data_IF_820961303401
#
_entry.id   IF_820961303401
#
_cell.length_a   1.000
_cell.length_b   1.000
_cell.length_c   1.000
_cell.angle_alpha   90.00
_cell.angle_beta   90.00
_cell.angle_gamma   90.00
#
_symmetry.space_group_name_H-M   'P 1'
#
loop_
_entity.id
_entity.type
_entity.pdbx_description
1 polymer ?
#
# COMPACT_ATOMS: atom_id res chain seq x y z
N UNK A 1 -9.57 30.62 2.32
CA UNK A 1 -9.19 29.62 1.08
C UNK A 1 -9.49 27.98 1.79
N UNK A 2 -9.62 27.17 0.37
CA UNK A 2 -9.40 25.95 0.68
C UNK A 2 -8.08 24.90 0.30
N UNK A 3 -7.88 24.15 1.15
CA UNK A 3 -6.72 23.48 0.73
C UNK A 3 -6.85 22.18 0.95
N UNK A 4 -6.64 21.19 0.58
CA UNK A 4 -6.18 19.47 0.84
C UNK A 4 -5.35 19.11 0.91
N UNK A 5 -4.67 18.20 1.76
CA UNK A 5 -3.76 17.85 1.96
C UNK A 5 -4.13 16.14 1.99
N UNK A 6 -3.61 15.46 1.14
CA UNK A 6 -3.96 13.95 0.75
C UNK A 6 -2.32 13.61 0.84
N UNK A 7 -1.52 13.55 1.29
CA UNK A 7 -0.24 12.85 1.86
C UNK A 7 -0.69 11.85 2.14
N UNK A 8 0.37 10.67 1.66
CA UNK A 8 0.98 8.84 1.94
C UNK A 8 1.89 9.29 2.69
N UNK A 9 1.81 7.71 3.57
CA UNK A 9 2.68 7.37 4.37
C UNK A 9 4.17 7.60 4.34
N UNK A 10 5.24 8.19 5.32
CA UNK A 10 6.60 8.15 5.11
C UNK A 10 7.16 7.11 5.95
N UNK A 11 7.43 5.98 4.57
CA UNK A 11 7.75 4.52 5.61
C UNK A 11 8.52 4.71 6.15
N UNK A 12 8.37 4.21 7.64
CA UNK A 12 9.15 3.87 9.00
C UNK A 12 9.11 5.14 9.38
N UNK A 13 9.00 6.25 9.28
CA UNK A 13 8.58 7.69 9.85
C UNK A 13 6.92 8.26 10.08
N UNK A 14 6.13 8.21 9.32
CA UNK A 14 5.13 9.14 9.23
C UNK A 14 3.94 8.36 8.53
N UNK A 15 2.81 8.34 9.32
CA UNK A 15 1.42 7.50 8.61
C UNK A 15 0.89 8.75 8.06
N UNK A 16 0.04 8.15 7.13
CA UNK A 16 -0.45 9.62 5.81
C UNK A 16 -1.42 10.40 6.53
N UNK A 17 -2.51 9.53 8.16
CA UNK A 17 -2.88 10.45 9.23
C UNK A 17 -1.76 11.66 10.38
N UNK A 18 -0.64 11.29 10.29
CA UNK A 18 0.44 12.13 10.88
C UNK A 18 0.62 13.70 10.02
N UNK A 19 1.46 12.88 8.55
CA UNK A 19 1.97 14.02 7.86
C UNK A 19 0.95 15.08 7.41
N UNK A 20 -0.48 14.12 7.12
CA UNK A 20 -1.78 15.20 6.90
C UNK A 20 -2.16 16.06 7.98
N UNK A 21 -1.93 15.14 9.19
CA UNK A 21 -2.01 16.10 10.32
C UNK A 21 -1.20 17.56 10.53
N UNK A 22 0.46 17.66 10.52
CA UNK A 22 1.41 18.09 10.37
C UNK A 22 1.43 19.41 9.34
N UNK A 23 0.98 19.10 7.68
CA UNK A 23 0.82 20.32 7.42
C UNK A 23 -0.90 20.97 7.77
N UNK A 24 -1.29 20.36 7.84
CA UNK A 24 -2.95 21.20 8.41
C UNK A 24 -2.62 21.94 9.61
N UNK A 25 -1.55 21.60 10.44
CA UNK A 25 -0.72 22.80 11.62
C UNK A 25 -0.43 23.43 11.06
N UNK A 26 0.68 23.62 10.04
CA UNK A 26 1.55 23.96 9.20
C UNK A 26 0.26 25.71 8.58
N UNK A 27 -0.59 25.14 8.12
CA UNK A 27 -1.68 26.08 7.38
C UNK A 27 -2.30 26.79 8.23
N UNK A 28 -2.63 26.27 9.23
CA UNK A 28 -3.82 26.65 10.16
C UNK A 28 -2.90 27.67 10.89
N UNK A 29 -1.53 27.77 11.26
CA UNK A 29 -0.90 28.59 11.60
C UNK A 29 -0.36 29.56 11.36
N UNK A 30 -0.60 30.05 9.65
CA UNK A 30 -0.33 30.70 8.99
C UNK A 30 -1.94 31.88 9.11
N UNK A 31 -3.36 30.61 8.46
CA UNK A 31 -4.10 31.70 8.43
C UNK A 31 -5.12 30.51 9.07
N UNK A 32 -5.56 31.00 10.41
CA UNK A 32 -6.97 30.07 11.39
C UNK A 32 -7.71 30.18 10.78
N UNK A 33 -8.52 30.52 9.51
CA UNK A 33 -9.29 30.34 9.08
C UNK A 33 -9.36 30.02 7.89
N UNK A 34 -8.46 29.11 7.20
CA UNK A 34 -8.35 28.31 6.56
C UNK A 34 -8.73 27.19 6.21
N UNK A 35 -9.73 26.62 5.59
CA UNK A 35 -10.38 25.80 5.45
C UNK A 35 -9.66 24.51 5.00
N UNK A 36 -9.18 24.02 5.66
CA UNK A 36 -8.17 22.64 5.82
C UNK A 36 -8.98 21.21 5.58
N UNK A 37 -9.03 20.58 4.38
CA UNK A 37 -9.75 19.24 4.63
C UNK A 37 -8.60 17.68 4.12
N UNK A 38 -8.19 17.28 5.26
CA UNK A 38 -7.04 15.54 5.20
C UNK A 38 -8.09 14.98 4.87
N UNK A 39 -7.20 14.01 3.38
CA UNK A 39 -7.92 13.01 2.54
C UNK A 39 -6.70 11.96 3.03
N UNK A 40 -7.45 11.00 4.02
CA UNK A 40 -6.35 9.70 4.46
C UNK A 40 -6.29 8.78 2.86
N UNK A 41 -4.65 8.24 2.86
CA UNK A 41 -4.73 7.59 1.69
C UNK A 41 -3.94 6.50 1.90
N UNK A 42 -3.54 5.72 0.94
CA UNK A 42 -2.76 4.92 1.01
C UNK A 42 -2.75 3.68 -0.54
N UNK A 43 -1.47 3.49 -1.34
CA UNK A 43 -1.02 2.68 -2.21
C UNK A 43 -1.98 1.26 -2.22
N UNK A 44 -2.76 0.84 -1.25
CA UNK A 44 -3.12 -0.37 -1.10
C UNK A 44 -1.75 -1.10 0.02
N UNK A 45 -0.66 -0.29 0.59
CA UNK A 45 0.31 -0.63 1.82
C UNK A 45 -0.21 -0.47 2.77
N UNK A 46 1.06 0.50 3.62
CA UNK A 46 0.46 0.80 4.92
C UNK A 46 -0.30 1.56 5.11
N UNK A 47 -1.68 2.13 6.19
CA UNK A 47 -2.58 2.81 6.08
C UNK A 47 -3.64 2.47 5.42
N UNK A 48 -3.73 1.43 4.91
CA UNK A 48 -4.60 1.12 3.96
C UNK A 48 -6.09 0.61 4.43
N UNK A 49 -6.19 -0.23 5.79
CA UNK A 49 -7.32 -0.06 6.98
C UNK A 49 -7.86 1.31 7.21
N UNK A 50 -6.93 2.20 7.62
CA UNK A 50 -7.03 3.56 8.24
C UNK A 50 -7.86 4.41 7.31
N UNK A 51 -7.22 4.41 5.68
CA UNK A 51 -7.89 5.01 4.75
C UNK A 51 -9.46 4.79 4.51
N UNK A 52 -9.50 3.49 4.39
CA UNK A 52 -10.86 2.66 3.72
C UNK A 52 -11.74 3.18 5.11
N UNK A 53 -11.46 3.39 6.08
CA UNK A 53 -12.32 3.40 7.33
C UNK A 53 -12.81 4.44 7.73
N UNK A 54 -12.32 5.61 6.86
CA UNK A 54 -13.10 6.77 6.69
C UNK A 54 -13.85 7.17 5.08
N UNK A 55 -14.12 5.77 4.48
CA UNK A 55 -15.02 5.48 3.17
C UNK A 55 -16.01 4.85 4.03
N UNK A 56 -15.68 3.71 4.33
CA UNK A 56 -16.70 2.35 4.94
C UNK A 56 -17.02 2.49 6.10
N UNK A 57 -18.36 2.84 7.03
CA UNK A 57 -18.68 2.80 8.40
C UNK A 57 -18.94 1.13 8.46
N UNK A 58 -18.08 1.06 9.33
CA UNK A 58 -17.72 -0.14 9.66
C UNK A 58 -16.65 -0.17 11.25
N UNK A 59 -16.79 -1.88 11.74
CA UNK A 59 -15.77 -2.39 12.77
C UNK A 59 -14.61 -2.74 12.45
N UNK A 60 -13.16 -2.25 13.06
CA UNK A 60 -12.04 -2.67 13.39
C UNK A 60 -12.08 -3.79 14.13
N UNK A 61 -11.58 -5.10 13.42
CA UNK A 61 -11.77 -6.06 14.14
C UNK A 61 -10.63 -6.94 14.36
N UNK A 62 -10.48 -7.38 15.33
CA UNK A 62 -9.07 -8.12 15.56
C UNK A 62 -8.78 -9.05 15.32
N UNK A 63 -7.91 -10.29 15.38
CA UNK A 63 -7.77 -11.69 15.04
C UNK A 63 -6.54 -12.15 15.69
N UNK A 64 -6.36 -12.78 16.11
CA UNK A 64 -4.91 -14.00 16.58
C UNK A 64 -4.51 -14.71 15.13
N UNK A 65 -3.62 -14.16 14.45
CA UNK A 65 -3.14 -15.14 13.14
C UNK A 65 -1.68 -15.29 13.57
N UNK A 66 -1.29 -16.14 12.54
CA UNK A 66 0.40 -16.23 12.61
C UNK A 66 1.33 -14.90 12.34
N UNK A 67 2.36 -14.86 12.11
CA UNK A 67 3.01 -13.78 11.50
C UNK A 67 4.02 -15.00 10.53
N UNK A 68 4.65 -14.17 9.36
CA UNK A 68 5.70 -14.86 8.67
C UNK A 68 6.29 -15.88 9.20
N UNK A 69 6.38 -16.07 10.64
CA UNK A 69 7.65 -17.41 11.12
C UNK A 69 6.76 -17.86 11.62
N UNK A 70 5.76 -18.12 11.77
CA UNK A 70 4.69 -18.90 12.54
C UNK A 70 3.92 -18.26 14.10
N UNK A 71 4.66 -17.23 14.33
CA UNK A 71 4.14 -16.94 16.02
C UNK A 71 3.32 -15.86 15.65
N UNK A 72 2.34 -15.78 16.87
CA UNK A 72 1.41 -15.27 16.93
C UNK A 72 1.40 -14.01 17.34
N UNK A 73 0.90 -12.87 16.03
CA UNK A 73 0.64 -11.79 16.27
C UNK A 73 -1.07 -11.21 15.91
N UNK A 74 -1.56 -10.10 16.60
CA UNK A 74 -2.93 -9.40 16.64
C UNK A 74 -2.59 -8.95 15.40
N UNK A 75 -3.25 -9.10 14.13
CA UNK A 75 -3.86 -8.47 13.06
C UNK A 75 -5.41 -7.90 13.75
N UNK A 76 -5.23 -6.50 12.53
CA UNK A 76 -6.45 -6.03 12.12
C UNK A 76 -7.05 -6.11 10.84
N UNK A 77 -8.44 -5.76 10.53
CA UNK A 77 -9.11 -5.91 9.51
C UNK A 77 -10.56 -4.93 9.62
N UNK A 78 -10.87 -4.47 9.16
CA UNK A 78 -12.39 -3.24 8.85
C UNK A 78 -13.04 -4.55 8.26
N UNK A 79 -14.82 -4.38 9.19
CA UNK A 79 -15.46 -5.30 8.64
C UNK A 79 -16.99 -4.17 8.65
N UNK A 80 -16.84 -4.51 7.06
CA UNK A 80 -18.56 -2.87 6.77
C UNK A 80 -19.58 -4.04 6.61
N UNK A 81 -20.53 -4.42 7.12
CA UNK A 81 -21.70 -5.39 6.43
C UNK A 81 -20.97 -6.81 6.36
N UNK A 82 -20.92 -7.23 4.91
CA UNK A 82 -20.32 -8.26 4.20
C UNK A 82 -19.46 -7.57 3.51
N UNK A 83 -18.53 -6.54 3.50
CA UNK A 83 -17.33 -5.99 3.02
C UNK A 83 -16.46 -6.52 4.27
N UNK A 84 -14.94 -6.95 4.06
CA UNK A 84 -14.04 -6.97 4.90
C UNK A 84 -12.97 -6.48 3.85
N UNK A 85 -12.29 -5.26 4.23
CA UNK A 85 -11.11 -4.54 4.30
C UNK A 85 -9.94 -4.94 4.94
N UNK A 86 -8.52 -5.83 4.31
CA UNK A 86 -7.55 -6.39 4.88
C UNK A 86 -6.37 -5.91 4.24
N UNK A 87 -5.36 -5.42 5.29
CA UNK A 87 -3.93 -5.24 4.84
C UNK A 87 -2.96 -6.59 4.71
N UNK A 88 -2.38 -7.02 3.92
CA UNK A 88 -1.74 -8.13 4.09
C UNK A 88 -0.66 -7.85 5.34
N UNK A 89 0.36 -6.86 5.39
CA UNK A 89 0.84 -6.36 6.46
C UNK A 89 0.88 -6.69 7.61
N UNK A 90 -0.34 -6.54 8.19
CA UNK A 90 -1.05 -6.87 9.57
C UNK A 90 -0.65 -8.26 9.62
N UNK A 91 -0.50 -9.54 9.17
CA UNK A 91 -0.73 -11.00 9.16
C UNK A 91 1.11 -11.26 8.84
N UNK A 92 1.57 -10.45 7.46
CA UNK A 92 2.92 -10.75 6.84
C UNK A 92 3.22 -10.01 6.71
N UNK A 93 3.72 -8.74 7.45
CA UNK A 93 4.43 -7.76 7.44
C UNK A 93 5.62 -7.70 7.56
N UNK A 94 6.68 -6.72 6.94
CA UNK A 94 7.77 -6.51 7.08
C UNK A 94 8.29 -6.34 8.71
N UNK A 95 7.27 -5.34 8.76
CA UNK A 95 6.72 -4.79 10.48
C UNK A 95 6.62 -5.57 11.61
N UNK A 96 6.46 -7.02 11.13
CA UNK A 96 6.39 -8.24 11.90
C UNK A 96 7.81 -8.80 12.54
N UNK A 97 8.92 -8.24 11.47
CA UNK A 97 9.97 -8.81 11.41
C UNK A 97 11.10 -7.62 11.73
N UNK A 98 11.80 -8.65 12.87
CA UNK A 98 13.37 -7.46 13.47
C UNK A 98 14.06 -7.61 12.34
N UNK A 99 15.13 -7.28 11.46
CA UNK A 99 15.76 -7.43 10.18
C UNK A 99 16.89 -7.77 10.53
N UNK A 100 17.20 -8.88 11.44
CA UNK A 100 18.13 -10.32 11.60
C UNK A 100 16.63 -11.61 11.16
N UNK A 101 16.02 -11.16 11.39
CA UNK A 101 14.82 -12.31 11.68
C UNK A 101 14.26 -12.52 9.54
N UNK A 102 14.72 -11.37 8.66
CA UNK A 102 14.39 -11.25 7.41
C UNK A 102 14.59 -12.09 7.00
N UNK A 103 13.60 -13.16 6.20
CA UNK A 103 14.03 -14.61 5.45
C UNK A 103 12.85 -14.59 4.21
N UNK A 104 12.94 -14.43 3.11
CA UNK A 104 11.87 -14.48 2.93
C UNK A 104 11.73 -16.12 1.79
N UNK A 105 13.15 -17.45 2.43
CA UNK A 105 12.45 -18.63 1.68
C UNK A 105 11.69 -19.30 3.40
N UNK A 106 11.85 -18.30 4.51
CA UNK A 106 11.22 -19.16 5.72
C UNK A 106 9.68 -18.31 5.85
N UNK A 107 9.82 -17.16 5.65
CA UNK A 107 8.75 -16.71 5.58
C UNK A 107 7.21 -16.59 4.83
N UNK A 108 6.07 -16.73 5.53
CA UNK A 108 5.16 -17.99 5.53
C UNK A 108 3.88 -16.78 5.19
N UNK A 109 2.99 -16.97 4.49
CA UNK A 109 1.31 -16.25 4.24
C UNK A 109 0.16 -16.65 4.86
N UNK A 110 0.21 -17.76 6.22
CA UNK A 110 -0.81 -18.39 6.44
C UNK A 110 -1.93 -17.33 7.33
N UNK A 111 -0.97 -16.79 7.71
CA UNK A 111 -1.64 -15.19 8.39
C UNK A 111 -2.38 -14.76 7.88
N UNK A 112 -2.29 -14.57 6.47
CA UNK A 112 -3.11 -13.91 6.02
C UNK A 112 -4.94 -14.77 5.22
N UNK A 113 -4.24 -16.19 5.49
CA UNK A 113 -5.22 -17.34 5.44
C UNK A 113 -6.42 -16.95 6.37
N UNK A 114 -5.46 -17.13 7.62
CA UNK A 114 -6.37 -17.05 9.07
C UNK A 114 -7.61 -15.79 8.90
N UNK A 115 -6.71 -14.52 8.83
CA UNK A 115 -7.39 -13.17 8.38
C UNK A 115 -8.57 -13.43 7.72
N UNK A 116 -8.54 -14.17 6.72
CA UNK A 116 -10.08 -14.19 5.59
C UNK A 116 -10.60 -14.82 6.36
N UNK A 117 -10.54 -16.46 6.93
CA UNK A 117 -11.26 -17.22 7.55
C UNK A 117 -12.10 -16.72 8.81
N UNK A 118 -11.55 -15.91 9.73
CA UNK A 118 -11.87 -15.18 10.63
C UNK A 118 -13.10 -14.16 9.80
N UNK A 119 -12.84 -13.16 9.16
CA UNK A 119 -13.57 -12.28 8.40
C UNK A 119 -14.52 -12.97 7.86
N UNK A 120 -14.80 -14.37 7.17
CA UNK A 120 -15.81 -15.56 6.54
C UNK A 120 -16.32 -15.57 7.72
N UNK A 121 -15.95 -16.25 9.04
CA UNK A 121 -17.05 -16.62 10.06
C UNK A 121 -17.56 -15.07 10.96
N UNK A 122 -16.92 -13.95 10.26
CA UNK A 122 -18.22 -12.69 10.75
C UNK A 122 -19.36 -11.97 9.62
N UNK A 123 -19.03 -13.11 8.41
CA UNK A 123 -20.30 -13.11 7.73
C UNK A 123 -19.62 -11.95 6.53
N UNK A 124 -18.52 -11.84 6.41
CA UNK A 124 -17.84 -11.20 4.89
C UNK A 124 -18.15 -12.52 3.97
N UNK A 125 -18.14 -11.65 2.76
CA UNK A 125 -18.38 -12.53 1.22
C UNK A 125 -17.57 -11.60 0.20
N UNK A 126 -17.40 -10.08 0.24
CA UNK A 126 -16.39 -9.22 -0.56
C UNK A 126 -15.37 -9.09 0.47
N UNK A 127 -13.91 -9.08 -0.19
CA UNK A 127 -13.00 -8.90 0.42
C UNK A 127 -12.32 -7.47 -0.73
N UNK A 128 -11.34 -6.77 0.62
CA UNK A 128 -11.10 -5.49 -0.72
C UNK A 128 -9.51 -5.72 0.24
N UNK A 129 -8.46 -6.31 -0.60
CA UNK A 129 -6.99 -6.83 0.09
C UNK A 129 -5.93 -5.50 -0.32
N UNK A 130 -5.52 -5.03 -0.13
CA UNK A 130 -3.74 -4.27 0.29
C UNK A 130 -2.36 -4.85 0.35
N UNK A 131 -2.02 -4.65 -1.02
CA UNK A 131 -1.03 -5.87 -0.69
C UNK A 131 0.51 -5.82 -0.45
N UNK A 132 0.35 -4.43 0.39
CA UNK A 132 1.63 -3.37 0.32
C UNK A 132 2.39 -3.81 1.84
N UNK A 133 4.05 -3.73 1.52
CA UNK A 133 4.79 -3.67 2.82
C UNK A 133 4.87 -5.65 3.35
N UNK A 134 4.67 -6.62 2.49
CA UNK A 134 4.73 -7.97 2.70
C UNK A 134 6.63 -8.48 2.85
N UNK A 135 6.77 -9.02 3.83
CA UNK A 135 7.77 -9.91 4.23
C UNK A 135 8.06 -11.37 3.26
N UNK A 136 6.87 -12.03 3.04
CA UNK A 136 6.82 -13.50 2.25
C UNK A 136 6.90 -13.20 0.59
N UNK A 137 7.12 -14.23 0.08
CA UNK A 137 7.52 -15.02 -1.22
C UNK A 137 7.33 -15.89 -1.52
N UNK A 138 6.19 -16.49 -1.09
CA UNK A 138 5.92 -17.96 -1.10
C UNK A 138 4.80 -17.86 -1.87
N UNK A 139 4.61 -17.29 -2.97
CA UNK A 139 3.66 -16.99 -3.95
C UNK A 139 1.89 -17.19 -3.86
N UNK A 140 1.86 -16.20 -2.04
CA UNK A 140 0.61 -17.15 -1.01
C UNK A 140 0.60 -18.59 -1.15
N UNK A 141 1.36 -19.04 -1.45
CA UNK A 141 0.81 -20.79 -1.06
C UNK A 141 0.89 -21.00 0.61
N UNK A 142 0.67 -20.34 1.65
CA UNK A 142 0.32 -20.22 3.21
C UNK A 142 -0.81 -20.04 3.25
N UNK A 143 -1.22 -18.95 2.44
CA UNK A 143 -2.43 -18.58 2.74
C UNK A 143 -3.13 -19.70 2.06
N UNK A 144 -3.22 -20.13 0.47
CA UNK A 144 -3.85 -21.27 0.00
C UNK A 144 -3.94 -22.31 0.65
N UNK A 145 -3.03 -22.68 1.83
CA UNK A 145 -3.24 -23.88 2.44
C UNK A 145 -4.25 -24.08 3.09
N UNK A 146 -4.33 -22.53 4.22
CA UNK A 146 -5.24 -22.50 5.49
C UNK A 146 -6.64 -22.62 4.78
N UNK A 147 -6.58 -21.76 3.64
CA UNK A 147 -8.10 -21.66 2.97
C UNK A 147 -8.77 -22.95 2.45
N UNK A 148 -7.57 -23.84 1.84
CA UNK A 148 -8.09 -24.97 1.12
C UNK A 148 -8.48 -25.98 2.16
N UNK A 149 -7.75 -25.95 3.28
CA UNK A 149 -8.10 -26.98 4.42
C UNK A 149 -9.21 -26.81 5.28
N UNK A 150 -9.69 -25.33 4.90
CA UNK A 150 -10.99 -25.18 5.76
C UNK A 150 -12.12 -24.70 5.05
N UNK A 151 -12.23 -24.89 3.46
CA UNK A 151 -13.07 -24.16 2.75
C UNK A 151 -13.33 -25.41 1.80
N UNK A 152 -12.56 -26.23 1.50
CA UNK A 152 -12.51 -27.22 0.38
C UNK A 152 -11.70 -29.03 1.27
N UNK A 153 -11.84 -28.89 2.08
CA UNK A 153 -11.03 -30.32 2.98
C UNK A 153 -11.19 -31.43 1.84
N UNK A 154 -9.66 -31.74 1.66
CA UNK A 154 -9.45 -32.98 1.65
C UNK A 154 -9.61 -33.11 -0.64
N UNK A 155 -10.05 -31.59 -0.69
CA UNK A 155 -10.18 -31.48 -2.01
C UNK A 155 -8.67 -30.32 -2.69
N UNK A 156 -7.86 -30.01 -1.64
CA UNK A 156 -6.50 -29.57 -1.80
C UNK A 156 -6.61 -27.44 -2.81
N UNK A 157 -5.60 -27.09 -2.65
CA UNK A 157 -5.79 -25.45 -3.09
C UNK A 157 -6.60 -25.65 -4.68
N UNK A 158 -6.58 -26.22 -5.10
CA UNK A 158 -6.62 -26.64 -6.77
C UNK A 158 -8.34 -26.25 -6.96
N UNK A 159 -9.29 -26.63 -5.64
CA UNK A 159 -10.14 -26.93 -5.55
C UNK A 159 -10.92 -25.42 -4.85
N UNK A 160 -10.26 -24.34 -4.69
CA UNK A 160 -10.59 -22.84 -4.53
C UNK A 160 -11.15 -22.23 -5.48
N UNK A 161 -10.91 -22.39 -6.55
CA UNK A 161 -10.82 -21.70 -8.10
C UNK A 161 -12.17 -22.58 -7.89
N UNK A 162 -13.22 -23.24 -7.55
CA UNK A 162 -14.54 -23.51 -7.32
C UNK A 162 -15.26 -22.41 -6.70
N UNK A 163 -15.18 -22.14 -5.53
CA UNK A 163 -15.51 -21.06 -4.88
C UNK A 163 -15.87 -19.80 -5.31
N UNK A 164 -17.61 -19.48 -5.77
CA UNK A 164 -18.17 -18.77 -6.15
C UNK A 164 -18.71 -17.93 -5.71
N UNK A 165 -19.22 -18.06 -4.48
CA UNK A 165 -19.94 -17.16 -3.43
C UNK A 165 -18.98 -15.94 -2.47
N UNK A 166 -17.84 -15.76 -3.12
CA UNK A 166 -16.52 -14.50 -2.71
C UNK A 166 -16.28 -13.55 -3.77
N UNK A 167 -15.82 -12.72 -3.70
CA UNK A 167 -15.43 -12.14 -4.33
C UNK A 167 -14.12 -10.96 -4.04
N UNK A 168 -13.46 -10.93 -4.40
CA UNK A 168 -11.74 -10.27 -4.17
C UNK A 168 -11.65 -9.17 -5.24
N UNK A 169 -11.14 -8.46 -4.31
CA UNK A 169 -10.45 -7.15 -5.12
C UNK A 169 -8.69 -6.87 -4.70
N UNK A 170 -7.49 -7.04 -5.06
CA UNK A 170 -6.64 -6.66 -4.55
C UNK A 170 -6.10 -5.83 -4.97
N UNK A 171 -5.86 -4.63 -3.76
CA UNK A 171 -4.87 -3.18 -4.22
C UNK A 171 -4.06 -3.41 -4.27
N UNK A 172 -3.21 -2.79 -5.48
CA UNK A 172 -1.75 -2.48 -5.32
C UNK A 172 -1.23 -1.65 -6.73
N UNK A 173 -0.23 -0.91 -6.19
CA UNK A 173 0.32 0.00 -7.33
C UNK A 173 1.42 -0.57 -7.91
N UNK A 174 2.07 -2.22 -7.52
CA UNK A 174 3.07 -3.06 -7.97
C UNK A 174 2.38 -3.88 -9.82
N UNK A 175 2.71 -3.35 -10.40
CA UNK A 175 2.35 -3.97 -11.86
C UNK A 175 2.72 -5.39 -12.41
N UNK A 176 4.18 -5.90 -11.32
CA UNK A 176 5.44 -6.29 -11.51
C UNK A 176 4.38 -7.76 -12.21
N UNK A 177 4.74 -8.80 -12.88
CA UNK A 177 4.61 -10.20 -12.99
C UNK A 177 5.27 -11.46 -11.95
N UNK A 178 4.74 -12.15 -11.56
CA UNK A 178 5.12 -13.07 -10.78
C UNK A 178 6.70 -13.44 -10.95
N UNK A 179 6.88 -13.66 -12.17
CA UNK A 179 8.26 -14.64 -12.86
C UNK A 179 9.12 -13.67 -13.72
N UNK A 180 10.25 -13.87 -13.90
CA UNK A 180 11.14 -13.90 -14.84
C UNK A 180 12.01 -12.50 -14.56
N UNK A 181 12.95 -11.23 -14.63
CA UNK A 181 13.82 -10.47 -13.85
C UNK A 181 13.02 -9.45 -13.51
N UNK A 182 11.55 -9.22 -14.03
CA UNK A 182 10.73 -7.84 -13.39
C UNK A 182 9.75 -8.94 -12.15
N UNK A 183 9.92 -9.91 -12.10
CA UNK A 183 9.03 -11.23 -11.11
C UNK A 183 9.43 -11.09 -9.74
N UNK A 184 8.42 -11.32 -9.20
CA UNK A 184 8.52 -11.05 -7.62
C UNK A 184 9.87 -11.47 -6.58
N UNK A 185 10.65 -12.53 -6.97
CA UNK A 185 11.44 -13.06 -5.91
C UNK A 185 12.94 -12.02 -6.40
N UNK A 186 12.74 -11.86 -7.79
CA UNK A 186 13.96 -10.76 -8.57
C UNK A 186 14.09 -9.65 -7.82
N UNK A 187 12.98 -8.64 -8.21
CA UNK A 187 12.80 -7.09 -7.92
C UNK A 187 12.52 -7.12 -5.92
N UNK A 188 12.14 -7.75 -5.40
CA UNK A 188 11.32 -7.65 -3.78
C UNK A 188 11.83 -8.31 -2.82
N UNK A 189 12.57 -9.17 -3.60
CA UNK A 189 13.27 -10.36 -2.05
C UNK A 189 14.15 -9.93 -1.90
N UNK A 190 15.49 -9.11 -2.30
CA UNK A 190 16.24 -8.63 -1.84
C UNK A 190 16.52 -7.68 -0.17
N UNK A 191 14.88 -6.79 -0.56
CA UNK A 191 14.41 -5.72 0.46
C UNK A 191 14.02 -6.92 1.56
N UNK A 192 13.82 -7.94 1.21
CA UNK A 192 13.30 -8.96 2.69
C UNK A 192 14.33 -10.14 2.94
N UNK A 193 15.51 -9.57 2.70
CA UNK A 193 16.82 -10.16 3.29
C UNK A 193 17.16 -11.16 2.89
N UNK A 194 16.39 -11.18 1.15
CA UNK A 194 17.34 -12.35 0.58
C UNK A 194 19.01 -12.27 0.16
N UNK A 195 19.56 -13.38 0.10
CA UNK A 195 20.73 -13.31 -1.12
C UNK A 195 20.87 -13.55 -2.11
N UNK A 196 21.59 -13.24 -3.27
CA UNK A 196 21.45 -13.55 -4.65
C UNK A 196 21.56 -15.11 -5.05
N UNK A 197 21.77 -16.28 -4.02
CA UNK A 197 21.31 -17.23 -3.88
C UNK A 197 19.74 -17.44 -3.54
N UNK A 198 19.39 -17.16 -2.43
CA UNK A 198 18.16 -17.08 -2.32
C UNK A 198 17.15 -16.85 -3.14
N UNK A 199 17.30 -15.54 -4.15
CA UNK A 199 16.50 -15.17 -5.34
C UNK A 199 16.09 -16.29 -6.50
N UNK A 200 17.60 -16.53 -6.55
CA UNK A 200 17.85 -17.97 -7.64
C UNK A 200 16.44 -19.09 -6.98
N UNK A 201 16.86 -18.93 -5.81
CA UNK A 201 16.12 -20.71 -5.23
C UNK A 201 14.72 -20.35 -5.36
N UNK A 202 14.14 -18.73 -4.74
CA UNK A 202 12.72 -18.71 -4.78
C UNK A 202 12.10 -18.70 -5.79
N UNK A 203 12.68 -18.21 -7.02
CA UNK A 203 12.35 -17.87 -8.51
C UNK A 203 11.96 -19.67 -8.72
N UNK A 204 13.11 -20.90 -8.54
CA UNK A 204 12.63 -22.12 -9.37
C UNK A 204 11.43 -22.85 -8.60
N UNK A 205 11.83 -22.11 -6.46
CA UNK A 205 10.25 -22.87 -6.16
C UNK A 205 8.63 -21.92 -7.04
N UNK A 206 8.90 -20.75 -7.37
CA UNK A 206 7.69 -20.39 -7.44
C UNK A 206 7.53 -20.60 -8.80
N UNK A 207 8.44 -20.82 -10.27
CA UNK A 207 8.11 -21.57 -11.09
C UNK A 207 7.73 -22.85 -11.14
N UNK A 208 7.87 -23.57 -10.39
CA UNK A 208 7.56 -25.01 -10.60
C UNK A 208 6.16 -25.13 -9.64
N UNK A 209 6.41 -24.22 -8.57
CA UNK A 209 4.32 -24.17 -8.08
C UNK A 209 3.66 -23.35 -9.17
N UNK A 210 4.24 -22.33 -10.04
CA UNK A 210 2.99 -22.14 -11.50
C UNK A 210 2.83 -22.91 -12.53
N UNK A 211 4.22 -23.76 -12.86
CA UNK A 211 4.07 -24.81 -13.50
C UNK A 211 2.45 -26.00 -13.33
N UNK A 212 2.63 -26.38 -12.20
CA UNK A 212 2.09 -27.43 -11.54
C UNK A 212 0.66 -27.12 -11.47
N UNK A 213 0.44 -25.60 -11.04
CA UNK A 213 -0.36 -25.04 -10.87
C UNK A 213 -1.45 -24.82 -12.10
N UNK A 214 -0.78 -24.26 -13.36
CA UNK A 214 -0.78 -23.76 -14.63
C UNK A 214 -1.76 -25.03 -15.56
N UNK A 215 -0.88 -26.26 -15.32
CA UNK A 215 -1.49 -27.21 -15.84
C UNK A 215 -2.32 -27.93 -15.64
N UNK A 216 -2.75 -27.95 -14.02
CA UNK A 216 -3.93 -28.77 -13.51
C UNK A 216 -5.18 -27.56 -13.31
N UNK A 217 -5.10 -26.31 -13.72
CA UNK A 217 -6.46 -25.56 -13.90
C UNK A 217 -6.42 -25.04 -15.42
N UNK A 218 -5.67 -25.19 -16.50
CA UNK A 218 -5.69 -24.96 -17.66
C UNK A 218 -5.47 -23.48 -17.75
N UNK A 219 -5.39 -22.53 -17.16
CA UNK A 219 -4.90 -21.19 -17.23
C UNK A 219 -3.65 -20.75 -16.32
N UNK A 220 -3.01 -19.15 -16.49
CA UNK A 220 -1.90 -18.96 -15.91
C UNK A 220 -2.31 -17.24 -16.02
N UNK A 221 -1.96 -16.96 -14.48
CA UNK A 221 -1.86 -15.43 -14.21
C UNK A 221 -0.44 -14.75 -14.09
N UNK A 222 0.30 -15.39 -13.80
CA UNK A 222 1.76 -15.55 -13.65
C UNK A 222 2.04 -14.09 -14.18
N UNK A 223 1.94 -13.96 -15.35
CA UNK A 223 2.49 -12.48 -16.36
C UNK A 223 1.22 -11.65 -16.32
N UNK A 224 0.27 -11.76 -15.36
CA UNK A 224 -0.48 -10.58 -15.04
C UNK A 224 -0.07 -9.44 -14.03
N UNK A 225 -0.32 -8.30 -14.84
CA UNK A 225 0.12 -7.32 -14.00
C UNK A 225 -0.08 -7.31 -11.98
N UNK A 226 0.38 -7.28 -11.29
CA UNK A 226 0.28 -7.45 -10.03
C UNK A 226 0.22 -8.75 -9.51
N UNK A 227 0.73 -9.65 -10.32
CA UNK A 227 1.16 -10.97 -9.93
C UNK A 227 1.97 -10.97 -9.11
N UNK A 228 2.90 -10.57 -9.13
CA UNK A 228 4.50 -10.38 -8.45
C UNK A 228 4.11 -9.57 -7.23
N UNK A 229 2.64 -8.96 -7.01
CA UNK A 229 2.32 -8.02 -5.31
C UNK A 229 2.76 -9.26 -4.24
N UNK A 230 3.32 -8.44 -3.28
CA UNK A 230 3.48 -8.93 -2.12
C UNK A 230 4.12 -10.54 -2.19
N UNK A 231 4.85 -10.79 -2.75
CA UNK A 231 5.86 -12.09 -2.83
C UNK A 231 5.00 -12.77 -3.74
N UNK A 232 3.90 -12.63 -4.40
CA UNK A 232 3.16 -13.32 -4.94
C UNK A 232 2.05 -14.13 -4.86
N UNK A 233 1.18 -13.32 -3.38
CA UNK A 233 -0.07 -13.21 -3.14
C UNK A 233 -0.99 -12.48 -3.92
N UNK A 234 -0.28 -11.47 -4.98
CA UNK A 234 -1.01 -11.43 -6.06
C UNK A 234 -1.58 -12.49 -6.68
N UNK A 235 -0.81 -13.02 -7.60
CA UNK A 235 -0.90 -14.72 -8.20
C UNK A 235 -2.11 -15.52 -7.61
N UNK A 236 -2.01 -15.75 -6.39
CA UNK A 236 -1.99 -16.52 -5.13
C UNK A 236 -3.92 -16.24 -5.72
N UNK A 237 -4.07 -14.83 -5.34
CA UNK A 237 -5.57 -14.34 -5.32
C UNK A 237 -6.48 -14.41 -6.54
N UNK A 238 -5.60 -13.78 -7.72
CA UNK A 238 -6.06 -14.05 -8.76
C UNK A 238 -6.28 -15.47 -9.42
N UNK A 239 -5.15 -16.28 -9.30
CA UNK A 239 -5.19 -17.81 -10.62
C UNK A 239 -6.01 -18.45 -9.49
N UNK A 240 -6.01 -18.12 -7.78
CA UNK A 240 -7.06 -19.58 -7.41
C UNK A 240 -8.42 -19.03 -6.73
N UNK A 241 -8.66 -17.54 -6.21
CA UNK A 241 -9.59 -16.92 -6.12
C UNK A 241 -10.30 -15.85 -7.08
N UNK A 242 -9.91 -16.16 -8.02
CA UNK A 242 -10.46 -15.10 -9.54
C UNK A 242 -10.63 -13.46 -9.29
N UNK A 243 -9.62 -13.01 -8.17
CA UNK A 243 -9.42 -11.48 -7.71
C UNK A 243 -9.24 -10.94 -9.25
N UNK A 244 -10.20 -9.31 -8.56
CA UNK A 244 -9.42 -8.51 -9.51
C UNK A 244 -8.73 -7.45 -8.86
N UNK A 245 -7.52 -7.56 -9.85
CA UNK A 245 -6.48 -6.25 -9.36
C UNK A 245 -7.01 -4.87 -9.76
N UNK A 246 -6.20 -4.06 -8.70
CA UNK A 246 -6.96 -2.77 -8.93
C UNK A 246 -5.65 -1.56 -8.31
N UNK A 247 -5.20 -0.65 -9.39
CA UNK A 247 -4.68 0.31 -8.35
C UNK A 247 -4.87 0.79 -7.24
N UNK A 248 -4.34 0.19 -5.96
CA UNK A 248 -4.33 0.91 -4.97
C UNK A 248 -4.85 2.38 -5.02
N UNK A 249 -3.51 3.20 -5.07
CA UNK A 249 -4.50 4.95 -5.68
C UNK A 249 -5.50 5.04 -6.13
N UNK A 250 -5.39 4.58 -7.39
CA UNK A 250 -7.14 5.35 -8.02
C UNK A 250 -8.72 4.89 -7.27
N UNK A 251 -8.64 3.42 -6.88
CA UNK A 251 -9.48 2.36 -6.38
C UNK A 251 -9.33 3.10 -5.29
N UNK A 252 -8.83 3.85 -4.14
CA UNK A 252 -8.92 4.82 -2.58
C UNK A 252 -9.61 6.28 -2.98
N UNK A 253 -9.20 6.86 -4.07
CA UNK A 253 -9.18 8.47 -4.50
C UNK A 253 -10.37 8.39 -5.06
N UNK A 254 -10.59 7.50 -6.26
CA UNK A 254 -12.32 7.51 -6.56
C UNK A 254 -13.48 7.61 -5.70
N UNK A 255 -13.09 6.90 -4.47
CA UNK A 255 -13.84 6.64 -3.27
C UNK A 255 -13.65 7.48 -2.00
N UNK A 256 -12.51 8.49 -1.88
CA UNK A 256 -12.31 9.03 -0.75
C UNK A 256 -12.82 10.81 -0.68
N UNK A 257 -13.76 11.20 -1.88
CA UNK A 257 -14.07 12.54 -2.32
C UNK A 257 -13.39 13.45 -2.71
N UNK A 258 -12.38 13.08 -3.29
CA UNK A 258 -10.86 13.99 -3.49
C UNK A 258 -11.60 14.80 -4.51
N UNK A 259 -12.40 13.90 -5.76
CA UNK A 259 -12.78 14.76 -6.88
C UNK A 259 -14.28 15.54 -6.54
N UNK A 260 -14.83 15.69 -5.42
CA UNK A 260 -15.39 16.65 -4.73
C UNK A 260 -15.18 17.81 -3.88
N UNK A 261 -13.90 17.78 -3.19
CA UNK A 261 -12.89 18.59 -2.57
C UNK A 261 -12.23 19.29 -3.20
N UNK A 262 -11.87 18.92 -4.74
CA UNK A 262 -11.28 19.68 -5.70
C UNK A 262 -12.12 20.53 -6.43
N UNK A 263 -13.28 20.84 -6.47
CA UNK A 263 -14.04 21.65 -7.12
C UNK A 263 -13.78 22.83 -6.76
N UNK A 264 -13.19 22.88 -5.51
CA UNK A 264 -13.40 24.18 -4.59
C UNK A 264 -12.14 24.46 -3.96
N UNK A 265 -10.86 23.55 -4.22
CA UNK A 265 -9.81 23.66 -3.65
C UNK A 265 -8.94 24.88 -4.42
N UNK A 266 -8.17 25.50 -3.51
CA UNK A 266 -6.98 26.54 -4.25
C UNK A 266 -5.52 25.65 -4.32
N UNK A 267 -5.59 24.56 -3.53
CA UNK A 267 -3.85 23.96 -3.60
C UNK A 267 -4.47 23.05 -2.61
N UNK A 268 -3.37 21.53 -3.44
CA UNK A 268 -3.57 20.17 -3.24
C UNK A 268 -1.80 20.12 -2.61
N UNK A 269 -1.97 19.43 -1.14
CA UNK A 269 -0.44 19.26 -0.64
C UNK A 269 -0.61 17.56 -0.80
N UNK A 270 0.06 16.94 -1.65
CA UNK A 270 0.92 15.62 -1.50
C UNK A 270 2.07 15.08 -0.95
N UNK A 271 2.36 13.94 -0.97
CA UNK A 271 3.76 14.01 -0.65
C UNK A 271 3.79 12.01 -0.22
N UNK A 272 5.15 11.54 -0.04
CA UNK A 272 5.38 10.30 0.29
C UNK A 272 6.85 10.40 0.87
N UNK A 273 7.10 9.34 1.53
CA UNK A 273 8.80 9.26 1.58
C UNK A 273 10.10 9.20 0.87
N UNK A 274 9.89 8.64 -0.38
CA UNK A 274 11.22 9.19 -1.02
C UNK A 274 10.27 9.45 -2.37
N UNK A 275 10.24 10.74 -3.00
CA UNK A 275 9.83 10.71 -4.98
C UNK A 275 11.22 11.17 -5.44
N UNK A 276 10.90 10.37 -6.55
CA UNK A 276 11.80 10.24 -8.09
C UNK A 276 11.26 9.19 -9.10
N UNK A 277 11.71 9.14 -10.11
CA UNK A 277 11.05 8.62 -11.08
C UNK A 277 10.24 7.60 -11.42
N UNK A 278 9.87 7.07 -10.03
CA UNK A 278 8.93 5.89 -9.53
C UNK A 278 7.90 6.28 -9.69
N UNK A 279 7.77 7.79 -8.57
CA UNK A 279 6.58 8.85 -8.48
C UNK A 279 6.04 8.61 -9.93
N UNK A 280 5.73 8.94 -10.52
CA UNK A 280 5.53 9.15 -12.14
C UNK A 280 5.11 8.11 -12.81
N UNK A 281 5.15 6.62 -11.95
CA UNK A 281 4.57 5.57 -12.51
C UNK A 281 3.38 5.37 -12.30
N UNK A 282 2.87 6.29 -11.86
CA UNK A 282 1.33 5.53 -10.96
C UNK A 282 1.46 5.77 -9.43
N UNK A 283 2.64 6.33 -8.57
CA UNK A 283 2.44 6.08 -7.75
C UNK A 283 1.20 7.43 -6.86
N UNK A 284 0.86 7.04 -5.96
CA UNK A 284 -0.23 7.59 -5.01
C UNK A 284 -0.25 9.41 -5.11
N UNK A 285 0.56 10.06 -4.74
CA UNK A 285 1.49 11.46 -5.45
C UNK A 285 0.92 11.83 -6.85
N UNK A 286 1.00 10.72 -7.87
CA UNK A 286 1.41 11.26 -9.14
C UNK A 286 -0.59 11.47 -8.97
N UNK A 287 -1.17 10.16 -8.92
CA UNK A 287 -2.64 10.09 -8.71
C UNK A 287 -3.14 11.11 -8.66
N UNK A 288 -2.75 11.70 -7.35
CA UNK A 288 -3.26 12.91 -6.72
C UNK A 288 -3.00 14.04 -7.51
N UNK A 289 -1.87 14.23 -8.34
CA UNK A 289 -1.60 15.49 -9.03
C UNK A 289 -2.35 15.48 -10.10
N UNK A 290 -2.08 14.11 -10.74
CA UNK A 290 -3.44 14.46 -12.06
C UNK A 290 -4.70 14.55 -11.71
N UNK A 291 -5.60 14.16 -11.16
CA UNK A 291 -6.58 14.69 -10.64
C UNK A 291 -6.61 16.16 -10.13
N UNK A 292 -5.97 16.92 -9.34
CA UNK A 292 -5.83 18.18 -9.45
C UNK A 292 -5.83 19.07 -10.50
N UNK A 293 -4.84 18.63 -11.24
CA UNK A 293 -4.38 19.15 -12.77
C UNK A 293 -5.85 19.62 -13.42
N UNK A 294 -6.51 17.84 -13.62
CA UNK A 294 -7.80 17.45 -14.40
C UNK A 294 -8.46 19.42 -14.21
N UNK A 295 -8.43 19.77 -12.70
CA UNK A 295 -9.60 20.59 -12.27
C UNK A 295 -8.61 21.97 -12.20
N UNK A 296 -7.07 21.83 -12.80
CA UNK A 296 -6.30 23.17 -12.69
C UNK A 296 -5.94 23.70 -10.96
N UNK A 297 -5.89 22.45 -10.31
CA UNK A 297 -5.67 23.13 -9.01
C UNK A 297 -4.35 22.83 -8.75
N UNK A 298 -3.08 23.56 -8.49
CA UNK A 298 -1.55 23.28 -8.01
C UNK A 298 -1.54 22.71 -7.15
N UNK A 299 -0.70 21.55 -7.30
CA UNK A 299 -0.44 20.72 -6.23
C UNK A 299 1.36 20.60 -5.84
N UNK A 300 1.59 20.67 -4.72
CA UNK A 300 3.00 20.84 -4.10
C UNK A 300 3.33 19.39 -3.51
N UNK A 301 4.70 18.52 -4.03
CA UNK A 301 4.85 17.37 -3.57
C UNK A 301 5.72 17.40 -2.50
N UNK A 302 5.44 16.78 -1.52
CA UNK A 302 6.43 16.75 -0.36
C UNK A 302 6.76 15.90 -0.28
N UNK A 303 8.53 15.25 0.06
CA UNK A 303 8.78 14.30 0.58
C UNK A 303 10.12 14.28 1.41
N UNK A 304 10.55 12.51 2.08
CA UNK A 304 11.86 13.00 2.79
C UNK A 304 12.74 12.90 2.06
N UNK A 305 13.32 12.36 0.76
CA UNK A 305 14.17 12.73 -0.23
C UNK A 305 13.53 12.71 -1.59
N UNK A 306 13.94 13.45 -2.47
CA UNK A 306 13.93 14.36 -3.63
C UNK A 306 15.15 13.81 -4.47
N UNK A 307 14.73 12.72 -5.59
CA UNK A 307 15.18 13.21 -6.64
C UNK A 307 14.75 13.26 -7.99
N UNK A 308 15.29 13.81 -8.73
CA UNK A 308 14.74 13.90 -10.47
C UNK A 308 13.95 15.45 -10.59
N UNK A 309 14.20 16.00 -9.38
CA UNK A 309 13.07 16.98 -9.18
C UNK A 309 12.62 18.01 -10.54
N UNK A 310 13.54 18.34 -11.32
CA UNK A 310 13.04 18.72 -12.76
C UNK A 310 12.15 17.82 -13.48
N UNK A 311 12.02 16.44 -13.44
CA UNK A 311 11.38 15.87 -14.05
C UNK A 311 9.90 15.92 -13.82
N UNK A 312 9.63 15.90 -12.33
CA UNK A 312 8.43 15.69 -11.39
C UNK A 312 7.55 17.41 -11.19
N UNK A 313 8.91 18.10 -11.41
CA UNK A 313 8.12 20.00 -12.02
C UNK A 313 7.59 19.66 -13.41
N UNK A 314 8.17 19.13 -14.72
CA UNK A 314 7.60 18.79 -15.67
C UNK A 314 6.50 17.98 -15.86
N UNK A 315 5.79 16.96 -15.11
CA UNK A 315 5.19 16.07 -14.89
C UNK A 315 3.83 16.67 -14.75
N UNK A 316 4.09 17.77 -13.68
CA UNK A 316 2.63 18.97 -13.60
C UNK A 316 3.27 18.92 -12.15
N UNK A 317 3.82 18.51 -10.97
CA UNK A 317 3.81 19.22 -9.21
C UNK A 317 4.21 20.71 -9.89
N UNK A 318 3.45 21.80 -9.30
CA UNK A 318 3.73 23.08 -8.94
C UNK A 318 5.03 23.46 -8.03
N UNK A 319 5.30 22.42 -7.47
CA UNK A 319 6.61 22.45 -6.70
C UNK A 319 7.11 20.88 -5.91
N UNK A 320 8.19 21.07 -5.53
CA UNK A 320 9.07 19.71 -5.08
C UNK A 320 9.34 20.03 -4.06
N UNK A 321 9.38 19.77 -2.57
CA UNK A 321 10.19 20.21 -1.35
C UNK A 321 10.32 18.70 -0.36
N UNK A 322 11.61 19.14 -0.11
CA UNK A 322 12.34 17.79 0.42
C UNK A 322 12.16 18.75 2.15
N UNK A 323 11.64 17.61 2.93
CA UNK A 323 11.65 18.21 4.42
C UNK A 323 13.23 17.74 5.00
N UNK A 324 13.59 16.82 4.47
CA UNK A 324 14.74 16.25 5.26
C UNK A 324 16.30 17.26 4.75
N UNK A 325 17.37 17.68 5.53
CA UNK A 325 18.93 17.91 5.44
C UNK A 325 19.17 16.80 4.05
N UNK A 326 19.57 17.10 3.15
CA UNK A 326 20.37 16.54 1.89
C UNK A 326 21.61 16.16 2.36
N UNK A 327 22.18 15.91 3.81
CA UNK A 327 23.42 14.91 3.89
C UNK A 327 22.60 14.02 5.25
N UNK A 328 21.89 13.94 5.55
CA UNK A 328 21.11 13.64 6.72
C UNK A 328 21.33 11.61 7.03
N UNK A 329 21.60 11.48 7.71
CA UNK A 329 21.39 9.86 7.85
C UNK A 329 20.07 9.67 8.14
N UNK A 330 19.70 8.44 7.90
CA UNK A 330 18.29 7.48 7.15
C UNK A 330 17.50 7.39 8.23
N UNK A 331 18.90 6.98 9.61
CA UNK A 331 18.46 6.17 11.39
C UNK A 331 17.44 7.73 11.77
N UNK A 332 18.05 8.84 11.54
CA UNK A 332 17.77 10.97 12.08
C UNK A 332 16.06 10.80 11.39
N UNK A 333 16.50 10.72 10.46
CA UNK A 333 15.49 11.16 8.90
C UNK A 333 14.41 10.40 9.31
N UNK A 334 14.33 9.03 10.31
CA UNK A 334 13.10 8.17 10.63
C UNK A 334 12.31 8.27 11.74
N UNK A 335 13.06 9.16 12.21
CA UNK A 335 12.38 9.63 13.94
C UNK A 335 10.95 10.78 13.76
N UNK A 336 9.41 9.82 14.05
CA UNK A 336 8.50 10.49 13.53
C UNK A 336 8.53 11.69 14.38
N UNK A 337 8.34 12.14 15.30
CA UNK A 337 8.87 13.46 15.83
C UNK A 337 9.39 14.81 15.52
N UNK A 338 10.59 14.04 14.44
CA UNK A 338 11.30 14.99 13.80
C UNK A 338 10.62 15.60 12.45
N UNK A 339 10.65 14.48 11.91
CA UNK A 339 9.52 14.03 10.37
C UNK A 339 8.53 14.70 10.48
N UNK A 340 7.55 14.81 11.58
CA UNK A 340 6.22 15.81 11.67
C UNK A 340 6.85 16.97 11.72
N UNK A 341 7.72 17.71 12.48
CA UNK A 341 8.28 19.06 12.75
C UNK A 341 8.51 19.26 11.64
N UNK A 342 9.72 18.48 10.89
CA UNK A 342 10.20 19.38 9.80
C UNK A 342 9.19 19.43 8.46
N UNK A 343 8.00 18.22 8.42
CA UNK A 343 6.98 18.57 7.24
C UNK A 343 6.04 19.73 7.50
N UNK A 344 5.81 20.12 8.81
CA UNK A 344 5.37 21.33 9.73
C UNK A 344 5.69 22.61 8.88
N UNK A 345 7.02 22.76 9.56
CA UNK A 345 8.23 23.90 9.09
C UNK A 345 8.52 23.98 7.72
N UNK A 346 8.62 22.98 6.78
CA UNK A 346 8.73 23.11 5.41
C UNK A 346 7.86 24.12 4.76
N UNK A 347 6.21 23.09 4.98
CA UNK A 347 5.23 24.07 4.85
C UNK A 347 5.06 25.41 4.82
N UNK A 348 5.43 25.52 6.24
CA UNK A 348 5.08 27.04 6.92
C UNK A 348 5.77 27.85 6.18
N UNK A 349 7.13 27.64 6.37
CA UNK A 349 7.88 28.13 5.58
C UNK A 349 8.09 28.61 3.78
N UNK A 350 7.25 27.56 3.53
CA UNK A 350 7.27 27.75 1.60
C UNK A 350 5.97 28.71 1.64
N UNK A 351 4.95 28.62 2.12
CA UNK A 351 3.69 29.20 2.19
C UNK A 351 3.33 30.77 2.91
N UNK A 352 4.45 30.38 3.62
CA UNK A 352 4.62 32.04 4.26
C UNK A 352 5.34 33.40 3.24
N UNK A 353 6.24 32.67 2.22
CA UNK A 353 7.18 33.65 1.30
C UNK A 353 6.00 33.27 -0.40
N UNK A 354 5.10 32.24 -0.54
CA UNK A 354 4.28 32.27 -1.33
C UNK A 354 2.83 33.05 -1.15
N UNK A 355 2.40 34.04 -1.18
CA UNK A 355 1.70 35.10 -0.42
C UNK A 355 0.15 34.83 -1.44
N UNK A 356 0.40 34.71 -2.98
CA UNK A 356 -0.55 34.36 -3.81
C UNK A 356 -1.31 33.22 -3.32
N UNK A 357 -0.94 32.44 -2.19
CA UNK A 357 -1.82 31.27 -1.72
C UNK A 357 -3.07 31.34 -0.55
N UNK A 358 -3.03 32.82 -0.22
CA UNK A 358 -3.58 33.66 0.70
C UNK A 358 -4.10 34.88 0.62
N UNK A 359 -4.28 35.36 -0.54
CA UNK A 359 -4.33 36.66 -0.93
C UNK A 359 -6.60 36.54 -1.20
#
# INVERSE_FOLDING_TARGET
MKIITAIDSFKGSLTSAEANSAAARAILRLNSNSNVKSILVSDGGEGWIEACSRIFEGKKMKVSVADPLGRQVCASYLLSGDLAVLEVAQACGLNCLSAHERNPLLADSRGVGQMILHALKKGARRFVVGLGGSATCDAGYGMLQVLADALVPSAGIMALSSIRNLSFTIASDVQNPLLGDMGAARVFAPQKGATPQMVEELEQRISCFVQQTSAAMGYDCSQKAGAGAAGGLGYAFMQFLHATYVSGADWLLERSGLDQELQHASLVLTGEGAADAQTLMGKLPFCVMQRAKDRKVPTLLLAGKVQHRPQLLQAGFSDVLCINPSEEDVSISCCPELASARLEETVFEYLSVCPFWFG
#
